data_IF_908303794952
#
_entry.id   IF_908303794952
#
_cell.length_a   1.000
_cell.length_b   1.000
_cell.length_c   1.000
_cell.angle_alpha   90.00
_cell.angle_beta   90.00
_cell.angle_gamma   90.00
#
_symmetry.space_group_name_H-M   'P 1'
#
loop_
_entity.id
_entity.type
_entity.pdbx_description
1 polymer ?
#
# COMPACT_ATOMS: atom_id res chain seq x y z
N UNK A 1 -0.53 3.55 15.20
CA UNK A 1 -0.20 3.68 13.64
C UNK A 1 1.10 3.07 13.67
N UNK A 2 1.44 2.87 12.57
CA UNK A 2 2.90 1.90 12.45
C UNK A 2 3.52 1.95 11.16
N UNK A 3 4.98 2.75 11.29
CA UNK A 3 5.41 3.34 9.86
C UNK A 3 5.91 1.65 9.34
N UNK A 4 5.53 1.15 8.64
CA UNK A 4 5.67 -0.12 7.86
C UNK A 4 7.26 -0.23 7.30
N UNK A 5 7.77 -1.12 7.74
CA UNK A 5 9.59 -1.06 6.87
C UNK A 5 9.22 -1.77 5.44
N UNK A 6 10.33 -1.27 4.76
CA UNK A 6 10.31 -2.08 3.49
C UNK A 6 10.57 -3.75 3.57
N UNK A 7 10.16 -4.03 2.60
CA UNK A 7 10.29 -5.59 2.30
C UNK A 7 9.39 -6.20 3.86
N UNK A 8 8.79 -5.69 4.69
CA UNK A 8 7.55 -6.35 5.56
C UNK A 8 6.02 -6.63 4.66
N UNK A 9 5.52 -7.15 4.91
CA UNK A 9 4.19 -7.58 4.81
C UNK A 9 3.02 -7.15 5.83
N UNK A 10 1.94 -6.68 5.44
CA UNK A 10 1.49 -5.72 6.60
C UNK A 10 0.45 -6.98 7.74
N UNK A 11 1.11 -8.03 6.66
CA UNK A 11 0.86 -9.34 7.79
C UNK A 11 1.76 -9.50 8.56
N UNK A 12 3.19 -9.39 8.22
CA UNK A 12 4.43 -9.34 9.48
C UNK A 12 4.36 -8.22 10.27
N UNK A 13 3.81 -7.11 10.11
CA UNK A 13 3.73 -6.00 11.18
C UNK A 13 2.23 -6.59 12.49
N UNK A 14 1.17 -6.83 11.79
CA UNK A 14 -0.25 -7.85 12.69
C UNK A 14 0.23 -8.96 13.31
N UNK A 15 1.00 -9.42 12.78
CA UNK A 15 1.85 -10.49 13.56
C UNK A 15 3.09 -10.28 14.86
N UNK A 16 3.69 -9.45 14.43
CA UNK A 16 4.82 -9.12 15.87
C UNK A 16 3.98 -7.95 16.22
N UNK A 17 2.72 -7.54 16.41
CA UNK A 17 2.08 -6.67 17.37
C UNK A 17 1.32 -7.42 18.07
N UNK A 18 1.04 -8.55 17.30
CA UNK A 18 -0.10 -9.33 18.13
C UNK A 18 0.71 -10.46 19.65
N UNK A 19 2.36 -10.87 18.88
CA UNK A 19 2.89 -11.47 19.40
C UNK A 19 3.59 -10.63 21.10
N UNK A 20 4.18 -9.25 20.59
CA UNK A 20 4.62 -8.57 21.32
C UNK A 20 3.43 -8.38 22.64
N UNK A 21 2.28 -7.71 22.26
CA UNK A 21 1.05 -7.68 23.23
C UNK A 21 0.62 -8.69 23.98
N UNK A 22 0.87 -10.30 23.34
CA UNK A 22 0.31 -11.20 23.65
C UNK A 22 1.40 -11.83 25.21
N UNK A 23 2.72 -11.50 24.70
CA UNK A 23 4.03 -11.76 25.30
C UNK A 23 4.21 -10.96 26.56
N UNK A 24 3.53 -9.16 26.82
CA UNK A 24 3.83 -8.66 27.76
C UNK A 24 2.91 -8.83 28.56
N UNK A 25 1.63 -8.75 27.75
CA UNK A 25 0.45 -8.88 29.21
C UNK A 25 -0.11 -10.27 29.27
N UNK A 26 0.67 -11.43 28.68
CA UNK A 26 0.19 -13.15 29.29
C UNK A 26 -1.34 -13.22 28.92
N UNK A 27 -1.36 -12.20 27.44
CA UNK A 27 -3.03 -12.93 27.01
C UNK A 27 -2.69 -14.04 25.94
N UNK A 28 -4.17 -14.74 26.47
CA UNK A 28 -3.87 -15.74 25.80
C UNK A 28 -4.54 -16.06 23.89
N UNK A 29 -5.35 -14.75 23.84
CA UNK A 29 -6.17 -14.36 22.86
C UNK A 29 -6.22 -12.79 23.09
N UNK A 30 -6.10 -12.56 21.15
CA UNK A 30 -5.95 -10.83 21.12
C UNK A 30 -6.30 -10.93 19.97
N UNK A 31 -7.33 -10.31 19.41
CA UNK A 31 -7.35 -10.27 17.86
C UNK A 31 -6.32 -8.63 17.45
N UNK A 32 -6.11 -8.70 16.01
CA UNK A 32 -5.23 -7.90 15.70
C UNK A 32 -5.29 -8.07 14.00
N UNK A 33 -5.53 -6.64 13.59
CA UNK A 33 -6.14 -6.61 12.08
C UNK A 33 -4.86 -5.35 11.86
N UNK A 34 -4.97 -4.89 10.53
CA UNK A 34 -5.23 -3.81 9.56
C UNK A 34 -5.91 -3.23 9.15
N UNK A 35 -6.09 -2.07 8.73
CA UNK A 35 -7.17 -1.07 8.22
C UNK A 35 -6.16 -0.65 6.48
N UNK A 36 -6.07 -1.69 5.63
CA UNK A 36 -5.58 -1.33 4.19
C UNK A 36 -4.60 -1.96 4.16
N UNK A 37 -4.04 -2.83 3.12
CA UNK A 37 -2.90 -3.74 2.86
C UNK A 37 -1.92 -2.92 1.91
N UNK A 38 -0.53 -2.77 2.55
CA UNK A 38 0.46 -2.47 1.77
C UNK A 38 1.59 -3.38 1.05
N UNK A 39 2.22 -3.31 -0.19
CA UNK A 39 2.63 -4.53 -0.62
C UNK A 39 4.04 -4.74 0.21
N UNK A 40 4.70 -5.32 -0.15
CA UNK A 40 6.12 -5.60 0.79
C UNK A 40 6.88 -4.73 0.45
N UNK A 41 7.13 -3.97 -0.63
CA UNK A 41 8.07 -2.98 -1.20
C UNK A 41 7.56 -1.78 -1.18
N UNK A 42 6.11 -1.74 -0.53
CA UNK A 42 6.07 -0.30 -0.28
C UNK A 42 6.17 0.14 1.34
N UNK A 43 6.14 1.11 1.70
CA UNK A 43 6.41 1.30 3.22
C UNK A 43 5.42 2.64 3.64
N UNK A 44 5.41 3.11 4.79
CA UNK A 44 4.87 4.11 5.41
C UNK A 44 3.63 3.80 6.37
N UNK A 45 2.42 4.63 6.26
CA UNK A 45 1.08 4.35 6.86
C UNK A 45 0.53 3.34 7.23
N UNK A 46 0.89 2.14 8.04
CA UNK A 46 0.02 0.96 8.27
C UNK A 46 -1.02 0.99 9.82
N UNK A 47 -2.22 1.49 9.70
CA UNK A 47 -3.11 1.47 10.65
C UNK A 47 -3.63 0.04 11.46
N UNK A 48 -2.99 -0.27 12.57
CA UNK A 48 -3.06 -1.84 13.31
C UNK A 48 -4.22 -1.37 14.31
N UNK A 49 -5.10 -2.32 14.02
CA UNK A 49 -6.39 -2.05 15.24
C UNK A 49 -6.40 -3.30 15.79
N UNK A 50 -6.81 -3.12 17.26
CA UNK A 50 -6.23 -4.64 18.00
C UNK A 50 -7.63 -4.61 18.70
N UNK A 51 -8.15 -5.53 19.46
CA UNK A 51 -9.20 -5.89 20.59
C UNK A 51 -10.64 -5.50 19.83
N UNK A 52 -11.82 -4.82 20.45
CA UNK A 52 -12.77 -4.22 20.11
C UNK A 52 -12.44 -3.54 18.71
N UNK A 53 -11.39 -2.57 18.71
CA UNK A 53 -10.91 -1.56 17.34
C UNK A 53 -10.91 -2.29 15.61
N UNK A 54 -10.84 -3.70 15.92
CA UNK A 54 -11.02 -4.80 14.95
C UNK A 54 -12.25 -4.64 13.76
N UNK A 55 -13.41 -4.35 14.82
CA UNK A 55 -14.53 -3.97 14.11
C UNK A 55 -14.69 -2.88 13.16
N UNK A 56 -13.78 -1.73 13.59
CA UNK A 56 -13.61 -0.62 12.74
C UNK A 56 -12.33 -0.63 11.36
N UNK A 57 -12.07 -2.14 11.39
CA UNK A 57 -11.31 -2.13 10.26
C UNK A 57 -11.78 -1.81 8.68
N UNK A 58 -12.81 -2.10 8.43
CA UNK A 58 -13.56 -1.91 7.29
C UNK A 58 -13.78 -0.15 7.08
N UNK A 59 -14.36 0.45 8.03
CA UNK A 59 -14.73 1.94 8.15
C UNK A 59 -13.59 2.57 7.64
N UNK A 60 -12.39 2.46 8.17
CA UNK A 60 -10.87 3.22 8.28
C UNK A 60 -10.44 2.81 7.09
N UNK A 61 -10.61 1.62 6.75
CA UNK A 61 -10.07 0.95 5.15
C UNK A 61 -11.30 1.95 4.05
N UNK A 62 -12.00 2.21 4.29
CA UNK A 62 -13.23 3.07 3.20
C UNK A 62 -12.56 4.38 2.90
N UNK A 63 -11.58 5.37 3.90
CA UNK A 63 -11.35 6.53 3.76
C UNK A 63 -10.52 6.63 2.42
N UNK A 64 -9.88 7.57 1.38
CA UNK A 64 -8.83 8.03 0.98
C UNK A 64 -7.96 7.99 1.30
N UNK A 65 -6.77 7.76 0.42
CA UNK A 65 -5.00 7.46 0.56
C UNK A 65 -4.67 8.38 0.04
N UNK A 66 -3.35 9.17 0.68
CA UNK A 66 -2.31 9.39 -0.24
C UNK A 66 -1.17 8.66 0.01
N UNK A 67 -0.30 9.04 -1.36
CA UNK A 67 0.87 7.74 -1.49
C UNK A 67 2.02 9.31 -1.73
N UNK A 68 3.09 8.90 -1.67
CA UNK A 68 4.10 9.22 -2.15
C UNK A 68 5.00 8.15 -3.23
N UNK A 69 5.05 8.77 -4.73
CA UNK A 69 5.39 6.99 -5.40
C UNK A 69 6.16 7.88 -6.60
N UNK A 70 7.42 6.40 -6.99
CA UNK A 70 8.62 7.15 -7.65
C UNK A 70 7.93 6.05 -8.56
N UNK A 71 7.82 6.38 -9.46
CA UNK A 71 8.16 5.44 -11.02
C UNK A 71 9.06 5.46 -12.20
N UNK A 72 9.18 4.68 -12.26
CA UNK A 72 10.40 4.49 -13.24
C UNK A 72 10.21 4.11 -14.72
N UNK A 73 10.23 5.25 -15.61
CA UNK A 73 10.10 5.27 -16.85
C UNK A 73 11.14 4.09 -17.87
N UNK A 74 10.90 4.14 -18.94
CA UNK A 74 11.65 3.27 -20.01
C UNK A 74 12.21 2.10 -19.26
N UNK A 75 10.88 1.22 -19.02
CA UNK A 75 11.01 -0.05 -18.82
C UNK A 75 9.36 -0.51 -18.06
N UNK A 76 9.76 -1.66 -18.63
CA UNK A 76 7.83 -2.75 -17.77
C UNK A 76 8.85 -3.95 -16.75
N UNK A 77 7.85 -4.27 -15.92
CA UNK A 77 8.24 -5.49 -15.30
C UNK A 77 6.72 -6.09 -15.15
N UNK A 78 5.91 -7.33 -15.11
CA UNK A 78 4.83 -8.00 -14.99
C UNK A 78 4.51 -7.65 -13.86
N UNK A 79 4.79 -7.24 -12.69
CA UNK A 79 3.97 -7.25 -11.24
C UNK A 79 3.89 -5.42 -11.43
N UNK A 80 4.30 -4.76 -12.21
CA UNK A 80 4.32 -3.58 -12.64
C UNK A 80 4.86 -2.65 -11.06
N UNK A 81 5.68 -3.16 -10.85
CA UNK A 81 6.96 -2.97 -9.68
C UNK A 81 8.32 -3.65 -9.29
N UNK A 82 8.87 -3.47 -8.15
CA UNK A 82 10.18 -4.09 -8.41
C UNK A 82 10.51 -5.63 -7.55
N UNK A 83 9.07 -6.20 -7.94
CA UNK A 83 8.78 -7.84 -7.32
C UNK A 83 9.35 -8.60 -8.99
N UNK A 84 9.45 -8.15 -10.02
CA UNK A 84 9.64 -9.23 -10.97
C UNK A 84 10.65 -8.47 -11.88
N UNK A 85 11.44 -8.97 -12.29
CA UNK A 85 12.76 -8.37 -13.30
C UNK A 85 12.11 -8.02 -14.37
N UNK A 86 12.64 -6.93 -15.10
CA UNK A 86 12.31 -5.88 -16.62
C UNK A 86 12.22 -7.13 -17.20
N UNK A 87 10.65 -6.70 -18.50
CA UNK A 87 10.50 -7.69 -19.40
C UNK A 87 11.13 -6.97 -20.35
N UNK A 88 10.81 -5.51 -20.45
CA UNK A 88 10.64 -5.09 -21.63
C UNK A 88 11.39 -3.67 -21.33
N UNK A 89 11.38 -2.78 -22.46
CA UNK A 89 12.97 -1.70 -22.45
C UNK A 89 12.36 -0.61 -23.14
N UNK A 90 12.14 0.63 -22.95
CA UNK A 90 11.61 1.21 -24.07
C UNK A 90 12.56 2.94 -24.34
N UNK A 91 12.83 3.33 -25.00
CA UNK A 91 12.96 4.90 -25.25
C UNK A 91 11.78 6.13 -24.07
N UNK A 92 13.40 6.89 -23.49
CA UNK A 92 13.04 7.76 -23.30
C UNK A 92 12.64 9.61 -23.38
N UNK A 93 13.49 9.13 -24.78
CA UNK A 93 14.06 10.00 -25.33
C UNK A 93 12.70 10.89 -26.05
N UNK A 94 12.76 12.48 -25.68
CA UNK A 94 11.81 13.64 -26.01
C UNK A 94 10.80 13.34 -24.90
N UNK A 95 10.93 12.46 -24.00
CA UNK A 95 10.01 13.00 -22.69
C UNK A 95 10.18 13.81 -21.97
N UNK A 96 9.58 15.26 -22.05
CA UNK A 96 9.75 16.28 -21.12
C UNK A 96 8.42 16.53 -20.56
N UNK A 97 9.47 17.42 -18.81
CA UNK A 97 8.74 17.18 -17.69
C UNK A 97 7.03 18.03 -18.13
N UNK A 98 6.61 18.52 -19.47
CA UNK A 98 5.46 19.17 -19.24
C UNK A 98 4.67 18.32 -19.80
N UNK A 99 5.31 17.51 -20.43
CA UNK A 99 4.65 16.13 -21.09
C UNK A 99 3.95 15.17 -19.87
N UNK A 100 4.80 15.02 -19.07
CA UNK A 100 4.51 14.27 -18.06
C UNK A 100 3.35 15.10 -17.11
N UNK A 101 3.49 16.43 -16.97
CA UNK A 101 2.27 16.94 -16.04
C UNK A 101 0.81 16.80 -16.77
N UNK A 102 1.10 17.18 -18.55
CA UNK A 102 -0.30 16.84 -18.84
C UNK A 102 -0.73 15.37 -18.61
N UNK A 103 0.24 14.34 -18.44
CA UNK A 103 -0.68 13.48 -18.66
C UNK A 103 -0.81 12.93 -17.29
N UNK A 104 -0.29 13.34 -16.16
CA UNK A 104 -0.37 13.06 -14.67
C UNK A 104 -1.98 13.72 -14.67
N UNK A 105 -2.40 14.81 -15.31
CA UNK A 105 -3.86 15.62 -14.89
C UNK A 105 -4.77 15.05 -15.47
N UNK A 106 -4.29 14.03 -16.42
CA UNK A 106 -5.92 12.71 -17.23
C UNK A 106 -5.66 11.92 -16.36
N UNK A 107 -5.09 11.50 -15.04
CA UNK A 107 -5.82 10.77 -14.37
C UNK A 107 -6.86 11.18 -13.17
N UNK A 108 -6.60 12.53 -12.84
CA UNK A 108 -7.86 13.09 -12.04
C UNK A 108 -9.22 12.76 -12.17
N UNK A 109 -10.13 12.47 -11.52
CA UNK A 109 -11.13 12.22 -11.34
C UNK A 109 -11.58 10.86 -11.51
N UNK A 110 -13.29 10.49 -11.39
CA UNK A 110 -13.72 9.27 -11.54
C UNK A 110 -13.09 8.27 -12.95
N UNK A 111 -12.53 6.97 -12.70
CA UNK A 111 -12.00 6.36 -13.98
C UNK A 111 -12.14 4.76 -13.35
N UNK A 112 -11.95 4.10 -14.27
CA UNK A 112 -12.54 2.46 -14.69
C UNK A 112 -10.38 2.34 -14.15
N UNK A 113 -10.38 1.41 -13.43
CA UNK A 113 -8.75 0.88 -13.71
C UNK A 113 -8.52 -0.65 -13.31
N UNK A 114 -7.82 -1.39 -14.32
CA UNK A 114 -7.73 -2.67 -14.13
C UNK A 114 -6.82 -2.66 -13.42
N UNK A 115 -7.23 -3.93 -11.83
CA UNK A 115 -6.04 -4.27 -11.06
C UNK A 115 -4.79 -4.98 -11.64
N UNK A 116 -3.87 -4.92 -11.01
CA UNK A 116 -2.55 -5.66 -11.39
C UNK A 116 -2.76 -7.22 -10.98
N UNK A 117 -2.82 -8.33 -11.99
CA UNK A 117 -2.96 -9.47 -11.62
C UNK A 117 -1.81 -10.07 -10.23
N UNK A 118 -0.95 -9.46 -9.89
CA UNK A 118 -0.01 -9.38 -8.96
C UNK A 118 -0.79 -8.51 -7.43
N UNK A 119 -2.56 -9.24 -7.24
CA UNK A 119 -3.23 -8.27 -6.29
C UNK A 119 -3.57 -9.41 -5.56
N UNK A 120 -4.07 -8.75 -3.75
CA UNK A 120 -4.80 -10.00 -3.65
C UNK A 120 -6.75 -10.09 -3.45
N UNK A 121 -7.15 -8.86 -4.81
CA UNK A 121 -8.25 -9.76 -4.99
C UNK A 121 -9.19 -11.11 -5.63
N UNK A 122 -9.86 -11.20 -4.65
CA UNK A 122 -10.05 -12.78 -4.83
C UNK A 122 -11.46 -12.92 -6.65
N UNK A 123 -10.75 -13.75 -7.18
CA UNK A 123 -11.24 -14.58 -8.03
C UNK A 123 -11.83 -15.62 -8.16
N UNK A 124 -12.98 -16.30 -8.05
CA UNK A 124 -13.20 -17.52 -8.27
C UNK A 124 -13.01 -18.34 -6.76
N UNK A 125 -13.23 -17.60 -5.67
CA UNK A 125 -12.72 -18.25 -3.97
C UNK A 125 -11.39 -18.31 -3.64
N UNK A 126 -10.27 -17.64 -5.30
CA UNK A 126 -8.64 -17.69 -5.01
C UNK A 126 -8.49 -16.09 -5.18
N UNK A 127 -7.37 -15.94 -4.61
CA UNK A 127 -6.66 -14.21 -4.40
C UNK A 127 -5.63 -14.62 -6.29
N UNK A 128 -5.80 -13.27 -6.66
CA UNK A 128 -5.32 -13.16 -8.00
C UNK A 128 -3.87 -13.81 -8.06
N UNK A 129 -3.25 -13.23 -7.07
CA UNK A 129 -1.25 -13.28 -6.79
C UNK A 129 -1.53 -15.01 -7.02
N UNK A 130 -2.39 -15.49 -6.58
CA UNK A 130 -2.04 -17.38 -6.58
C UNK A 130 -1.90 -17.78 -7.87
N UNK A 131 -2.82 -17.02 -8.53
CA UNK A 131 -3.16 -17.56 -10.15
C UNK A 131 -1.42 -17.12 -10.80
N UNK A 132 -1.33 -15.84 -10.76
CA UNK A 132 -0.38 -15.48 -11.41
C UNK A 132 0.68 -15.93 -11.35
N UNK A 133 0.89 -16.43 -10.27
CA UNK A 133 2.29 -17.28 -10.07
C UNK A 133 2.12 -18.41 -10.45
N UNK A 134 1.27 -19.33 -10.95
CA UNK A 134 0.87 -20.62 -11.37
C UNK A 134 0.76 -20.28 -13.02
N UNK A 135 1.29 -19.35 -13.46
CA UNK A 135 1.12 -18.48 -14.71
C UNK A 135 -0.43 -18.48 -15.53
N UNK A 136 -1.34 -18.89 -14.65
CA UNK A 136 -2.49 -18.92 -15.25
C UNK A 136 -3.13 -16.85 -15.52
N UNK A 137 -3.33 -17.38 -16.67
CA UNK A 137 -4.34 -16.46 -17.38
C UNK A 137 -5.68 -16.15 -16.49
N UNK A 138 -6.23 -14.38 -16.23
CA UNK A 138 -7.26 -14.60 -15.51
C UNK A 138 -7.34 -13.16 -15.72
N UNK A 139 -8.26 -12.92 -16.09
CA UNK A 139 -9.26 -11.33 -16.61
C UNK A 139 -9.46 -10.61 -15.47
N UNK A 140 -9.17 -9.87 -15.08
CA UNK A 140 -9.56 -9.27 -14.02
C UNK A 140 -10.64 -7.93 -14.39
N UNK A 141 -11.54 -7.74 -13.97
CA UNK A 141 -12.65 -6.57 -14.10
C UNK A 141 -12.26 -5.59 -13.90
N UNK A 142 -12.13 -4.28 -14.47
CA UNK A 142 -12.07 -2.79 -14.00
C UNK A 142 -13.10 -2.91 -12.71
N UNK A 143 -12.06 -1.93 -11.80
CA UNK A 143 -12.68 -1.30 -10.67
C UNK A 143 -13.18 -0.03 -10.73
N UNK A 144 -13.85 0.72 -9.90
CA UNK A 144 -14.50 2.41 -10.23
C UNK A 144 -12.98 3.04 -9.03
N UNK A 145 -12.59 3.45 -9.68
CA UNK A 145 -11.03 4.50 -8.81
C UNK A 145 -11.60 5.90 -8.66
N UNK A 146 -11.06 6.68 -7.57
CA UNK A 146 -11.03 8.41 -7.60
C UNK A 146 -9.67 8.47 -7.51
N UNK A 147 -9.36 9.37 -8.36
CA UNK A 147 -7.78 9.69 -8.49
C UNK A 147 -8.16 11.83 -7.85
N UNK A 148 -8.25 12.17 -6.40
CA UNK A 148 -8.70 12.92 -6.20
C UNK A 148 -7.53 14.25 -6.65
N UNK A 149 -6.54 14.10 -6.30
CA UNK A 149 -5.27 14.61 -7.04
C UNK A 149 -4.29 13.73 -7.03
N UNK A 150 -3.44 14.69 -8.14
CA UNK A 150 -1.99 13.97 -8.76
C UNK A 150 -1.11 15.23 -9.15
N UNK A 151 -0.07 15.10 -7.86
CA UNK A 151 0.82 16.37 -8.21
C UNK A 151 2.42 15.56 -8.76
N UNK A 152 3.26 16.47 -9.90
CA UNK A 152 4.32 15.98 -9.89
C UNK A 152 5.52 16.81 -9.00
N UNK A 153 6.11 15.70 -8.14
CA UNK A 153 7.20 16.03 -6.76
C UNK A 153 8.92 16.79 -7.52
N UNK A 154 8.87 15.53 -7.84
CA UNK A 154 10.35 15.66 -9.28
C UNK A 154 10.08 14.90 -10.23
N UNK A 155 10.91 15.23 -11.14
CA UNK A 155 11.12 14.71 -12.57
C UNK A 155 12.35 15.06 -12.75
N UNK A 156 13.18 13.75 -12.46
CA UNK A 156 14.79 13.26 -12.57
C UNK A 156 14.95 11.87 -13.63
N UNK A 157 14.31 12.28 -15.02
CA UNK A 157 14.17 10.82 -15.72
C UNK A 157 15.93 9.85 -15.67
N UNK A 158 15.49 8.69 -15.45
CA UNK A 158 13.87 8.33 -15.58
C UNK A 158 13.29 7.89 -14.43
N UNK A 159 13.13 8.89 -13.45
CA UNK A 159 12.41 8.91 -12.18
C UNK A 159 11.59 9.86 -12.24
N UNK A 160 10.34 9.63 -12.03
CA UNK A 160 9.16 10.63 -12.02
C UNK A 160 8.60 10.45 -10.46
N UNK A 161 8.95 11.09 -9.70
CA UNK A 161 7.92 11.74 -7.91
C UNK A 161 7.02 12.33 -8.20
N UNK A 162 5.76 11.68 -7.89
CA UNK A 162 4.56 12.19 -7.50
C UNK A 162 3.76 11.73 -6.15
N UNK A 163 3.23 13.02 -6.07
CA UNK A 163 1.90 12.88 -4.45
C UNK A 163 0.66 12.49 -5.14
N UNK A 164 -0.22 11.65 -4.60
CA UNK A 164 -1.07 10.95 -5.24
C UNK A 164 -2.39 10.86 -3.80
N UNK A 165 -3.22 11.27 -4.09
CA UNK A 165 -4.34 11.79 -3.14
C UNK A 165 -5.82 10.42 -3.62
N UNK A 166 -5.94 9.56 -3.69
CA UNK A 166 -7.10 8.71 -4.47
C UNK A 166 -8.10 8.19 -3.32
N UNK A 167 -9.16 7.10 -3.55
CA UNK A 167 -9.76 6.64 -3.30
C UNK A 167 -9.72 4.94 -2.70
N UNK A 168 -10.17 4.53 -1.83
CA UNK A 168 -10.04 2.99 -1.69
C UNK A 168 -10.15 2.27 -2.59
N UNK A 169 -8.67 1.07 -2.96
CA UNK A 169 -8.46 0.18 -3.76
C UNK A 169 -8.02 0.67 -5.29
N UNK A 170 -7.47 1.92 -5.30
CA UNK A 170 -6.77 2.45 -6.07
C UNK A 170 -5.45 1.46 -5.92
N UNK A 171 -4.73 0.58 -7.03
CA UNK A 171 -3.76 0.46 -7.03
C UNK A 171 -2.51 1.27 -8.15
N UNK A 172 -1.23 1.89 -7.36
CA UNK A 172 -0.35 2.90 -7.37
C UNK A 172 0.74 1.71 -8.54
N UNK A 173 0.39 0.52 -8.56
CA UNK A 173 1.21 0.00 -9.46
C UNK A 173 0.63 0.03 -10.50
N UNK A 174 -0.93 -0.43 -10.72
CA UNK A 174 -1.65 0.22 -12.15
C UNK A 174 -1.34 1.52 -12.77
N UNK A 175 -1.56 2.48 -11.53
CA UNK A 175 -0.91 3.91 -12.24
C UNK A 175 0.35 3.92 -12.89
N UNK A 176 1.23 3.14 -12.26
CA UNK A 176 2.68 3.41 -13.08
C UNK A 176 2.40 2.86 -14.28
N UNK A 177 1.68 1.76 -14.49
CA UNK A 177 1.33 0.63 -16.08
C UNK A 177 0.81 1.84 -16.64
N UNK A 178 -0.41 2.39 -16.77
CA UNK A 178 -1.07 3.10 -17.36
C UNK A 178 -0.27 4.78 -17.61
N UNK A 179 0.47 5.27 -16.97
CA UNK A 179 0.94 6.27 -17.45
C UNK A 179 2.35 5.90 -18.21
N UNK A 180 2.90 4.74 -18.39
CA UNK A 180 4.07 4.45 -19.02
C UNK A 180 3.38 4.20 -20.63
N UNK A 181 2.02 3.60 -20.53
CA UNK A 181 1.47 3.32 -21.53
C UNK A 181 0.68 4.87 -22.67
N UNK A 182 0.83 5.51 -21.80
CA UNK A 182 0.09 6.84 -21.75
C UNK A 182 1.39 7.79 -22.80
N UNK A 183 2.46 7.67 -22.11
CA UNK A 183 3.56 8.12 -22.48
C UNK A 183 4.51 7.61 -23.24
N UNK A 184 4.32 6.36 -23.82
CA UNK A 184 4.47 5.17 -24.53
C UNK A 184 6.42 4.90 -24.31
N UNK A 185 6.47 4.89 -23.34
CA UNK A 185 7.64 4.26 -22.90
C UNK A 185 7.44 3.39 -21.60
N UNK A 186 6.51 2.77 -21.50
CA UNK A 186 6.70 2.04 -20.13
C UNK A 186 6.88 2.43 -19.34
N UNK A 187 6.33 1.86 -17.54
CA UNK A 187 6.52 2.10 -16.86
C UNK A 187 6.23 1.28 -15.49
N UNK A 188 6.93 1.34 -14.87
CA UNK A 188 6.72 0.62 -13.53
C UNK A 188 6.91 1.06 -12.26
N UNK A 189 6.69 0.91 -10.85
CA UNK A 189 6.53 1.72 -9.58
C UNK A 189 7.73 1.33 -9.05
N UNK A 190 8.39 2.03 -8.49
CA UNK A 190 10.32 2.31 -8.13
C UNK A 190 9.78 2.29 -6.41
N UNK A 191 9.07 3.37 -6.25
CA UNK A 191 9.11 3.17 -4.52
C UNK A 191 7.34 3.65 -4.16
N UNK A 192 6.74 2.95 -3.19
CA UNK A 192 6.11 3.77 -2.29
C UNK A 192 6.05 4.01 -0.91
N UNK A 193 5.31 4.81 -0.49
CA UNK A 193 5.09 5.21 0.39
C UNK A 193 4.01 5.56 1.19
N UNK A 194 2.56 5.43 1.73
CA UNK A 194 2.04 5.85 1.91
C UNK A 194 2.18 6.89 3.29
N UNK A 195 1.51 7.81 2.90
CA UNK A 195 1.70 8.85 4.04
C UNK A 195 0.48 9.27 4.42
N UNK A 196 -0.61 9.38 4.55
CA UNK A 196 -2.10 9.70 5.03
C UNK A 196 -3.14 8.22 4.33
N UNK A 197 -4.52 8.06 5.01
CA UNK A 197 -5.53 7.75 5.21
C UNK A 197 -6.46 7.80 6.30
N UNK A 198 -7.33 8.59 5.33
CA UNK A 198 -8.16 9.59 6.11
C UNK A 198 -7.78 10.95 6.90
N UNK A 199 -8.30 10.56 8.40
CA UNK A 199 -7.74 11.84 9.33
C UNK A 199 -6.16 11.33 9.58
N UNK A 200 -5.86 9.84 9.56
CA UNK A 200 -4.93 9.61 10.18
C UNK A 200 -3.10 10.19 9.54
N UNK A 201 -2.19 10.53 9.74
CA UNK A 201 -1.10 10.81 9.22
C UNK A 201 -0.09 9.84 9.53
N UNK A 202 0.49 10.04 8.59
CA UNK A 202 2.13 8.84 8.81
C UNK A 202 3.19 9.57 9.99
N UNK A 203 2.68 11.41 10.15
CA UNK A 203 3.70 11.65 11.38
C UNK A 203 3.16 11.24 12.35
N UNK A 204 2.19 10.90 12.76
CA UNK A 204 1.62 10.08 14.05
C UNK A 204 1.95 8.84 14.22
N UNK A 205 3.00 7.99 13.59
CA UNK A 205 3.40 6.98 13.19
C UNK A 205 4.24 6.15 13.88
N UNK A 206 4.57 5.42 14.27
CA UNK A 206 5.78 4.89 15.26
C UNK A 206 7.00 3.52 14.32
N UNK A 207 7.77 3.46 14.30
CA UNK A 207 8.47 2.62 13.66
C UNK A 207 8.11 1.51 14.84
N UNK A 208 8.15 -0.03 14.33
CA UNK A 208 7.97 -1.47 14.78
C UNK A 208 8.78 -1.83 16.15
N UNK A 209 10.12 -0.75 15.86
CA UNK A 209 10.97 -1.26 16.83
C UNK A 209 10.62 -0.55 17.87
N UNK A 210 10.04 0.68 17.66
CA UNK A 210 9.76 1.89 18.41
C UNK A 210 8.93 0.98 19.45
N UNK A 211 7.67 0.94 18.78
CA UNK A 211 5.94 0.40 19.35
C UNK A 211 7.08 -0.99 20.28
N UNK A 212 7.85 -2.09 20.07
CA UNK A 212 8.82 -2.77 20.88
C UNK A 212 8.92 -2.70 22.02
N UNK A 213 9.72 -1.19 22.04
CA UNK A 213 10.30 -0.52 23.06
C UNK A 213 9.19 -0.26 23.74
N UNK A 214 8.07 0.62 23.36
CA UNK A 214 7.25 1.13 24.60
C UNK A 214 6.44 -0.19 25.03
N UNK A 215 5.93 -0.85 24.64
CA UNK A 215 5.28 -2.60 24.91
C UNK A 215 6.39 -3.10 25.94
N UNK A 216 7.69 -3.28 25.78
CA UNK A 216 8.31 -3.98 26.83
C UNK A 216 8.66 -2.82 27.87
N UNK A 217 8.70 -1.84 28.19
CA UNK A 217 8.20 -0.60 29.18
C UNK A 217 7.34 -0.52 30.03
N UNK A 218 6.22 -0.84 29.20
CA UNK A 218 5.24 -0.85 30.22
C UNK A 218 5.03 -2.04 31.26
N UNK A 219 4.66 -1.94 32.00
CA UNK A 219 4.64 -2.71 33.13
C UNK A 219 3.11 -3.26 32.85
N UNK A 220 2.94 -4.85 33.22
CA UNK A 220 1.63 -5.29 33.17
C UNK A 220 0.99 -5.14 34.58
N UNK A 221 -0.20 -4.26 34.41
CA UNK A 221 -1.04 -3.92 35.20
C UNK A 221 -1.95 -5.40 35.69
N UNK A 222 -1.51 -5.68 36.76
CA UNK A 222 -2.09 -6.77 37.36
C UNK A 222 -3.90 -6.81 37.69
N UNK A 223 -3.79 -5.92 37.58
CA UNK A 223 -5.75 -5.41 38.02
C UNK A 223 -6.45 -5.52 36.33
N UNK A 224 -6.10 -5.44 35.65
CA UNK A 224 -6.77 -5.55 34.07
C UNK A 224 -6.27 -6.52 33.26
N UNK A 225 -6.22 -7.85 34.43
CA UNK A 225 -5.84 -9.47 33.59
C UNK A 225 -7.20 -10.28 33.86
N UNK A 226 -8.32 -9.67 34.70
CA UNK A 226 -9.44 -10.13 35.11
C UNK A 226 -10.73 -9.75 34.19
N UNK A 227 -10.95 -9.50 33.14
CA UNK A 227 -12.37 -9.80 32.80
C UNK A 227 -12.29 -9.57 31.55
N UNK A 228 -12.81 -10.44 30.18
CA UNK A 228 -12.90 -10.71 29.05
C UNK A 228 -13.88 -9.71 28.37
N UNK A 229 -13.93 -8.75 29.18
CA UNK A 229 -15.25 -7.50 28.88
C UNK A 229 -14.59 -5.91 28.76
N UNK A 230 -12.99 -5.73 28.92
CA UNK A 230 -12.58 -4.53 28.99
C UNK A 230 -11.17 -4.22 27.67
N UNK A 231 -11.46 -4.60 26.70
CA UNK A 231 -10.80 -3.91 25.43
C UNK A 231 -11.63 -3.53 24.03
#
# INVERSE_FOLDING_TARGET
MIDKPLKWTSFDVVNKVRYLLKNQFGLKKIKVGHAGTLDPLATGLLIVCTGKFTKRIEEIQACNKEYVATFMLGATTPSFDRETEIDRTFSTEGITRERIEQVLQTFEGEQEQVPPLFSAKQIGGQRAYVAARKGREVELKPSHINIERIELIDCSLPQVTVNIKCSKGTYIRALARDLGERLGSGAYLHDLRRTASGDFSINSAIEITEFEKIIRNLQPNKKNVVNDTLL
#
